data_IF_281319666240
#
_entry.id   IF_281319666240
#
_cell.length_a   1.000
_cell.length_b   1.000
_cell.length_c   1.000
_cell.angle_alpha   90.00
_cell.angle_beta   90.00
_cell.angle_gamma   90.00
#
_symmetry.space_group_name_H-M   'P 1'
#
loop_
_entity.id
_entity.type
_entity.pdbx_description
1 polymer ?
#
# COMPACT_ATOMS: atom_id res chain seq x y z
N UNK A 1 -52.82 -5.04 -81.84
CA UNK A 1 -51.95 -4.69 -80.51
C UNK A 1 -51.51 -3.48 -81.29
N UNK A 2 -51.63 -2.12 -81.28
CA UNK A 2 -51.32 -1.37 -81.24
C UNK A 2 -51.11 0.05 -80.75
N UNK A 3 -50.37 0.64 -81.20
CA UNK A 3 -49.71 1.84 -80.37
C UNK A 3 -49.31 2.52 -79.57
N UNK A 4 -47.72 3.27 -79.19
CA UNK A 4 -47.22 4.76 -79.22
C UNK A 4 -47.10 5.11 -77.81
N UNK A 5 -46.33 5.53 -76.77
CA UNK A 5 -45.68 6.64 -77.88
C UNK A 5 -44.79 6.89 -76.44
N UNK A 6 -43.64 7.70 -76.16
CA UNK A 6 -43.58 8.39 -75.13
C UNK A 6 -43.84 9.87 -75.17
N UNK A 7 -44.32 10.63 -73.87
CA UNK A 7 -42.84 11.82 -73.27
C UNK A 7 -43.13 12.06 -71.88
N UNK A 8 -41.56 12.78 -71.70
CA UNK A 8 -41.33 13.97 -71.19
C UNK A 8 -42.14 14.53 -69.39
N UNK A 9 -40.74 14.83 -68.56
CA UNK A 9 -40.69 16.13 -68.22
C UNK A 9 -41.11 15.69 -66.63
N UNK A 10 -40.55 16.48 -66.03
CA UNK A 10 -40.31 16.46 -64.74
C UNK A 10 -41.17 17.07 -63.27
N UNK A 11 -40.96 16.84 -62.64
CA UNK A 11 -40.98 18.01 -60.89
C UNK A 11 -41.93 17.72 -59.73
N UNK A 12 -41.28 17.88 -58.70
CA UNK A 12 -41.28 18.64 -57.23
C UNK A 12 -41.70 17.63 -56.48
N UNK A 13 -41.94 17.60 -55.33
CA UNK A 13 -41.08 17.62 -54.37
C UNK A 13 -41.42 17.71 -52.34
N UNK A 14 -40.52 17.65 -51.63
CA UNK A 14 -40.86 17.85 -50.06
C UNK A 14 -40.90 16.95 -49.30
N UNK A 15 -40.12 16.46 -48.28
CA UNK A 15 -40.20 16.01 -46.88
C UNK A 15 -39.43 14.86 -46.15
N UNK A 16 -38.10 15.16 -45.35
CA UNK A 16 -38.39 16.43 -44.32
C UNK A 16 -38.06 15.38 -42.85
N UNK A 17 -36.42 15.89 -42.65
CA UNK A 17 -35.45 15.53 -41.54
C UNK A 17 -35.69 14.17 -40.87
N UNK A 18 -35.15 14.27 -40.07
CA UNK A 18 -33.71 14.53 -40.01
C UNK A 18 -32.33 14.07 -39.03
N UNK A 19 -31.14 14.23 -39.56
CA UNK A 19 -29.84 13.80 -39.25
C UNK A 19 -29.55 13.94 -37.80
N UNK A 20 -29.76 13.03 -36.96
CA UNK A 20 -28.81 13.04 -35.46
C UNK A 20 -27.48 13.41 -35.58
N UNK A 21 -26.86 14.66 -34.74
CA UNK A 21 -26.05 15.24 -34.67
C UNK A 21 -25.18 14.33 -33.48
N UNK A 22 -23.67 13.98 -34.11
CA UNK A 22 -23.11 13.26 -33.49
C UNK A 22 -21.73 14.44 -32.63
N UNK A 23 -21.93 15.03 -31.74
CA UNK A 23 -21.01 15.86 -30.86
C UNK A 23 -21.26 15.47 -29.17
N UNK A 24 -20.95 14.68 -28.75
CA UNK A 24 -20.42 14.90 -27.19
C UNK A 24 -19.43 15.85 -26.62
N UNK A 25 -19.72 16.60 -25.69
CA UNK A 25 -18.73 17.18 -25.22
C UNK A 25 -17.62 16.93 -25.25
N UNK A 26 -16.57 17.54 -25.48
CA UNK A 26 -15.17 17.28 -25.08
C UNK A 26 -14.58 17.06 -23.43
N UNK A 27 -13.99 16.28 -22.94
CA UNK A 27 -13.39 16.23 -21.54
C UNK A 27 -12.50 17.46 -21.41
N UNK A 28 -13.11 18.11 -20.43
CA UNK A 28 -12.39 19.34 -19.26
C UNK A 28 -11.16 18.45 -19.44
N UNK A 29 -10.17 19.55 -20.17
CA UNK A 29 -8.99 19.56 -20.00
C UNK A 29 -8.49 20.85 -19.14
N UNK A 30 -8.25 19.81 -17.78
CA UNK A 30 -7.79 21.39 -16.67
C UNK A 30 -6.17 21.57 -17.19
N UNK A 31 -5.65 22.71 -17.87
CA UNK A 31 -4.38 23.16 -18.11
C UNK A 31 -3.46 23.35 -17.15
N UNK A 32 -2.50 22.82 -16.34
CA UNK A 32 -1.72 23.13 -15.45
C UNK A 32 -0.65 24.32 -15.53
N UNK A 33 -1.28 25.23 -16.00
CA UNK A 33 -0.45 26.50 -16.63
C UNK A 33 -0.44 27.66 -15.68
N UNK A 34 -1.79 27.63 -14.84
CA UNK A 34 -1.69 28.43 -14.01
C UNK A 34 -2.13 28.58 -12.38
N UNK A 35 -0.69 28.41 -11.61
CA UNK A 35 -0.54 28.45 -10.09
C UNK A 35 0.53 29.24 -9.61
N UNK A 36 0.16 30.33 -9.54
CA UNK A 36 1.25 30.86 -8.55
C UNK A 36 1.42 30.72 -7.14
N UNK A 37 2.35 30.17 -6.77
CA UNK A 37 2.73 29.63 -5.30
C UNK A 37 1.96 30.70 -3.88
N UNK A 38 1.61 29.82 -3.55
CA UNK A 38 0.17 29.69 -2.60
C UNK A 38 1.45 30.89 -1.58
N UNK A 39 0.89 32.29 -1.54
CA UNK A 39 0.94 32.81 -0.09
C UNK A 39 0.89 32.20 1.51
N UNK A 40 2.21 32.03 2.01
CA UNK A 40 1.51 31.72 3.47
C UNK A 40 0.07 32.84 3.85
N UNK A 41 -0.74 31.51 4.39
CA UNK A 41 -1.59 31.76 4.90
C UNK A 41 -1.15 32.02 6.40
N UNK A 42 -2.01 32.78 7.28
CA UNK A 42 -1.68 32.40 8.71
C UNK A 42 -2.77 31.73 9.35
N UNK A 43 -2.27 30.55 10.07
CA UNK A 43 -3.26 29.41 10.55
C UNK A 43 -4.75 29.92 11.47
N UNK A 44 -4.70 30.88 11.39
CA UNK A 44 -6.12 31.76 12.41
C UNK A 44 -7.16 32.05 11.36
N UNK A 45 -7.28 32.08 10.35
CA UNK A 45 -8.63 32.45 9.72
C UNK A 45 -9.39 31.67 8.83
N UNK A 46 -9.60 30.10 8.89
CA UNK A 46 -10.59 29.22 8.60
C UNK A 46 -11.07 28.35 9.18
N UNK A 47 -12.05 28.11 9.41
CA UNK A 47 -12.77 26.93 10.50
C UNK A 47 -12.76 25.79 9.43
N UNK A 48 -11.82 25.08 9.38
CA UNK A 48 -11.69 23.71 8.78
C UNK A 48 -9.80 23.71 9.15
N UNK A 49 -9.69 23.31 10.29
CA UNK A 49 -8.19 22.94 10.60
C UNK A 49 -7.50 21.95 9.65
N UNK A 50 -6.78 22.30 9.47
CA UNK A 50 -5.13 21.36 8.87
C UNK A 50 -5.60 19.72 9.39
N UNK A 51 -5.14 18.82 8.47
CA UNK A 51 -4.66 17.48 8.80
C UNK A 51 -3.32 16.81 8.40
N UNK A 52 -2.87 16.52 9.34
CA UNK A 52 -1.78 16.23 9.27
C UNK A 52 -1.60 14.89 9.31
N UNK A 53 -1.02 14.29 7.81
CA UNK A 53 -0.82 12.66 7.64
C UNK A 53 0.20 12.41 7.55
N UNK A 54 0.79 11.61 8.16
CA UNK A 54 2.17 10.92 8.34
C UNK A 54 2.04 9.59 7.10
N UNK A 55 3.42 9.62 6.62
CA UNK A 55 3.69 8.11 5.56
C UNK A 55 5.01 8.05 5.86
N UNK A 56 5.49 6.56 5.36
CA UNK A 56 6.59 6.22 5.65
C UNK A 56 6.86 5.80 3.33
N UNK A 57 7.64 6.48 3.23
CA UNK A 57 8.35 6.57 1.55
C UNK A 57 8.31 5.16 1.36
N UNK A 58 7.04 4.73 0.90
CA UNK A 58 6.70 2.80 0.38
C UNK A 58 5.90 3.48 -0.87
N UNK A 59 6.00 2.26 -2.10
CA UNK A 59 4.46 2.11 -2.95
C UNK A 59 3.70 2.24 -2.59
N UNK A 60 3.23 1.90 -1.33
CA UNK A 60 2.18 1.39 -1.10
C UNK A 60 1.46 2.38 0.18
N UNK A 61 2.12 3.74 -0.18
CA UNK A 61 1.55 5.30 0.45
C UNK A 61 0.96 6.10 -1.03
N UNK A 62 0.98 5.08 -2.37
CA UNK A 62 0.68 5.16 -3.37
C UNK A 62 -0.90 6.06 -3.46
N UNK A 63 -1.95 5.47 -2.33
CA UNK A 63 -3.43 6.11 -2.70
C UNK A 63 -3.11 7.80 -1.62
N UNK A 64 -2.64 7.88 -0.77
CA UNK A 64 -2.22 9.27 -0.12
C UNK A 64 -1.57 10.23 -0.58
N UNK A 65 -0.80 9.72 -1.83
CA UNK A 65 0.29 10.65 -2.51
C UNK A 65 -0.35 10.75 -4.04
N UNK A 66 -1.28 10.22 -3.96
CA UNK A 66 -2.30 10.59 -5.94
C UNK A 66 -3.27 11.53 -4.96
N UNK A 67 -4.04 11.44 -3.65
CA UNK A 67 -5.27 11.78 -3.32
C UNK A 67 -4.23 13.29 -3.24
N UNK A 68 -3.14 13.36 -2.91
CA UNK A 68 -3.13 14.89 -2.67
C UNK A 68 -2.69 15.32 -3.77
N UNK A 69 -1.93 14.79 -4.69
CA UNK A 69 -1.48 15.41 -6.13
C UNK A 69 -2.30 15.78 -6.59
N UNK A 70 -3.25 14.88 -7.22
CA UNK A 70 -4.14 15.10 -7.70
C UNK A 70 -5.86 15.97 -7.26
N UNK A 71 -5.61 16.37 -6.19
CA UNK A 71 -6.60 17.04 -5.32
C UNK A 71 -7.50 16.74 -5.28
N UNK A 72 -7.59 15.22 -4.57
CA UNK A 72 -8.88 14.28 -4.30
C UNK A 72 -8.97 14.90 -2.70
N UNK A 73 -8.01 15.09 -2.08
CA UNK A 73 -8.20 15.62 -0.69
C UNK A 73 -9.10 16.94 -0.83
N UNK A 74 -8.79 17.83 -1.71
CA UNK A 74 -8.76 19.44 -2.02
C UNK A 74 -10.87 19.44 -2.45
N UNK A 75 -11.07 18.65 -3.42
CA UNK A 75 -12.24 17.88 -3.70
C UNK A 75 -13.45 17.72 -2.57
N UNK A 76 -12.93 16.71 -1.79
CA UNK A 76 -13.73 16.74 -0.38
C UNK A 76 -13.20 17.58 0.56
N UNK A 77 -12.85 18.98 0.30
CA UNK A 77 -13.09 20.03 1.49
C UNK A 77 -11.90 20.24 2.42
N UNK A 78 -10.86 18.70 2.15
CA UNK A 78 -9.83 18.82 3.47
C UNK A 78 -8.66 20.09 2.81
N UNK A 79 -8.12 20.25 3.88
CA UNK A 79 -6.54 20.82 3.65
C UNK A 79 -5.64 19.94 4.64
N UNK A 80 -4.88 19.23 3.81
CA UNK A 80 -4.08 17.84 3.77
C UNK A 80 -2.48 18.44 3.99
N UNK A 81 -1.64 18.59 4.79
CA UNK A 81 -0.48 18.26 4.78
C UNK A 81 0.12 16.64 5.44
N UNK A 82 0.98 16.12 3.66
CA UNK A 82 1.85 14.79 4.18
C UNK A 82 3.47 15.15 5.07
N UNK A 83 3.46 14.04 5.83
CA UNK A 83 4.43 14.30 6.23
C UNK A 83 5.56 12.90 6.38
N UNK A 84 6.52 13.34 5.29
CA UNK A 84 7.45 12.01 5.25
C UNK A 84 8.16 11.44 6.80
N UNK A 85 7.85 10.18 6.87
CA UNK A 85 8.83 10.14 8.01
C UNK A 85 9.12 8.83 7.95
N UNK A 86 10.74 8.85 8.44
CA UNK A 86 11.89 8.29 8.47
C UNK A 86 11.94 6.74 8.91
N UNK A 87 11.18 6.64 10.10
CA UNK A 87 11.13 5.14 10.85
C UNK A 87 9.02 5.05 11.20
N UNK A 88 8.83 3.53 11.13
CA UNK A 88 7.74 3.04 11.90
C UNK A 88 7.68 4.01 13.10
N UNK A 89 8.52 3.73 14.12
CA UNK A 89 8.87 4.17 15.15
C UNK A 89 8.23 5.85 15.53
N UNK A 90 8.58 6.57 14.88
CA UNK A 90 8.01 7.42 14.71
C UNK A 90 6.40 8.04 14.40
N UNK A 91 6.02 7.18 13.38
CA UNK A 91 4.80 7.69 12.82
C UNK A 91 4.03 6.80 14.17
N UNK A 92 4.56 5.73 14.54
CA UNK A 92 3.76 5.41 15.82
C UNK A 92 3.28 6.31 17.07
N UNK A 93 4.70 6.77 17.66
CA UNK A 93 4.85 8.14 18.29
C UNK A 93 3.95 9.42 18.33
N UNK A 94 4.24 9.92 16.73
CA UNK A 94 3.30 10.95 16.48
C UNK A 94 1.94 10.67 16.29
N UNK A 95 1.39 9.88 15.77
CA UNK A 95 -0.23 9.42 15.75
C UNK A 95 -0.70 9.41 17.11
N UNK A 96 0.27 8.43 18.40
CA UNK A 96 -0.50 8.44 19.80
C UNK A 96 -0.62 9.32 20.57
N UNK A 97 0.56 10.54 20.14
CA UNK A 97 0.89 11.82 20.82
C UNK A 97 0.13 12.99 20.19
N UNK A 98 -0.33 12.47 19.23
CA UNK A 98 -0.87 14.09 18.65
C UNK A 98 -0.68 14.90 17.58
N UNK A 99 0.82 14.61 17.14
CA UNK A 99 1.70 14.57 16.69
C UNK A 99 1.43 14.93 14.78
N UNK A 100 0.71 13.76 14.44
CA UNK A 100 -0.48 13.28 13.53
C UNK A 100 -1.71 13.10 14.23
N UNK A 101 -2.64 13.58 12.54
CA UNK A 101 -4.02 12.80 12.66
C UNK A 101 -4.36 11.94 12.27
N UNK A 102 -3.60 11.30 10.88
CA UNK A 102 -4.09 10.58 10.21
C UNK A 102 -2.74 9.84 9.85
N UNK A 103 -2.14 8.55 9.74
CA UNK A 103 -1.39 7.88 9.62
C UNK A 103 -1.39 6.94 8.31
N UNK A 104 -0.20 6.08 7.60
CA UNK A 104 0.17 5.51 6.66
C UNK A 104 0.86 4.68 8.15
N UNK A 105 -0.14 3.27 8.40
CA UNK A 105 0.49 2.07 9.28
C UNK A 105 0.40 0.90 8.97
N UNK A 106 1.38 0.35 9.51
CA UNK A 106 1.81 -1.40 9.36
C UNK A 106 0.31 -2.35 10.22
N UNK A 107 -0.32 -3.18 9.14
CA UNK A 107 -1.34 -4.34 9.27
C UNK A 107 -1.45 -3.97 11.05
N UNK A 108 0.03 -4.90 11.60
CA UNK A 108 -0.62 -5.39 13.31
C UNK A 108 -0.10 -3.76 13.80
N UNK A 109 0.14 -2.87 14.08
CA UNK A 109 0.38 -2.04 14.64
C UNK A 109 -1.06 -1.28 15.69
N UNK A 110 -1.70 -1.41 15.01
CA UNK A 110 -3.12 -0.67 15.40
C UNK A 110 -3.28 -1.67 16.49
N UNK A 111 -3.25 -3.16 16.47
CA UNK A 111 -3.56 -4.23 17.48
C UNK A 111 -2.20 -4.25 18.61
N UNK A 112 -1.26 -4.00 18.26
CA UNK A 112 0.37 -3.59 19.04
C UNK A 112 -0.47 -2.69 20.12
N UNK A 113 -0.78 -1.28 19.49
CA UNK A 113 -1.23 -0.09 20.59
C UNK A 113 -2.48 -0.36 21.03
N UNK A 114 -3.63 -1.09 20.83
CA UNK A 114 -4.52 -1.51 21.16
C UNK A 114 -4.22 -2.21 22.79
N UNK A 115 -3.00 -3.01 22.45
CA UNK A 115 -2.63 -4.06 23.36
C UNK A 115 -1.80 -3.03 24.25
N UNK A 116 -1.15 -2.37 24.33
CA UNK A 116 0.24 -1.41 24.71
C UNK A 116 1.31 -2.31 24.62
N UNK A 117 1.39 -2.31 23.57
CA UNK A 117 3.17 -3.39 23.33
C UNK A 117 3.77 -1.72 23.03
N UNK A 118 4.92 -2.08 23.12
CA UNK A 118 5.97 -1.50 23.12
C UNK A 118 5.99 -0.46 23.70
N UNK A 119 5.82 -0.36 25.03
CA UNK A 119 5.16 0.92 25.67
C UNK A 119 4.39 1.93 25.46
N UNK A 120 3.77 2.25 24.34
CA UNK A 120 2.62 2.70 24.32
C UNK A 120 1.44 1.98 23.60
N UNK A 121 0.42 2.24 24.44
CA UNK A 121 -1.10 2.13 24.56
C UNK A 121 -1.97 3.34 24.04
N UNK A 122 -2.78 2.59 22.95
CA UNK A 122 -3.79 3.97 22.17
C UNK A 122 -4.36 3.21 21.65
N UNK A 123 -5.78 3.84 21.54
CA UNK A 123 -6.85 3.43 20.26
C UNK A 123 -6.57 4.29 18.94
N UNK A 124 -6.49 3.24 17.86
CA UNK A 124 -7.11 3.89 16.59
C UNK A 124 -8.16 3.43 16.13
N UNK A 125 -8.71 4.06 15.01
CA UNK A 125 -9.53 3.66 14.14
C UNK A 125 -9.11 3.72 12.48
N UNK A 126 -9.46 2.59 11.74
CA UNK A 126 -9.06 2.28 10.50
C UNK A 126 -9.90 2.51 9.53
N UNK A 127 -8.87 3.50 8.54
CA UNK A 127 -10.17 4.48 7.40
C UNK A 127 -10.42 3.50 6.25
N UNK A 128 -9.55 2.98 5.74
CA UNK A 128 -9.25 1.96 4.75
C UNK A 128 -8.20 1.53 4.70
N UNK A 129 -7.56 0.26 3.82
CA UNK A 129 -6.44 -0.56 3.39
C UNK A 129 -5.51 0.65 2.37
N UNK A 130 -4.47 0.81 2.52
CA UNK A 130 -3.77 0.73 1.54
C UNK A 130 -3.01 0.24 0.30
N UNK A 131 -2.70 -1.48 0.60
CA UNK A 131 -2.56 -1.57 -0.22
C UNK A 131 -2.43 -2.88 0.25
N UNK A 132 -2.58 -4.51 -0.69
CA UNK A 132 -2.23 -5.82 -0.52
C UNK A 132 -1.00 -6.33 -1.01
N UNK A 133 -0.33 -7.12 -0.40
CA UNK A 133 0.59 -7.84 -0.79
C UNK A 133 2.14 -6.43 -0.68
N UNK A 134 2.93 -6.86 -1.69
CA UNK A 134 4.25 -5.49 -2.23
C UNK A 134 5.61 -5.59 -1.09
N UNK A 135 5.40 -6.76 -0.27
CA UNK A 135 6.63 -6.53 0.45
C UNK A 135 7.66 -7.28 -0.37
N UNK A 136 9.01 -7.34 -0.31
CA UNK A 136 9.84 -8.61 -0.89
C UNK A 136 11.17 -8.95 0.42
N UNK A 137 11.58 -9.81 0.54
CA UNK A 137 12.66 -10.57 1.07
C UNK A 137 13.81 -10.95 -0.06
N UNK A 138 14.72 -10.08 0.45
CA UNK A 138 16.28 -9.11 -0.30
C UNK A 138 16.97 -10.28 0.65
N UNK A 139 18.29 -10.94 -0.11
CA UNK A 139 19.31 -11.50 0.70
C UNK A 139 20.47 -10.90 0.05
N UNK A 140 21.71 -10.81 0.43
CA UNK A 140 22.93 -10.36 0.25
C UNK A 140 23.43 -11.11 -1.13
N UNK A 141 24.36 -10.26 -1.72
CA UNK A 141 24.59 -11.07 -3.27
C UNK A 141 25.71 -12.44 -2.82
N UNK A 142 25.94 -12.36 -1.60
CA UNK A 142 26.94 -13.62 -0.70
C UNK A 142 25.72 -14.64 -0.73
N UNK A 143 24.67 -14.91 0.68
CA UNK A 143 24.05 -15.75 0.43
C UNK A 143 22.86 -16.11 -0.71
N UNK A 144 22.41 -15.17 -1.31
CA UNK A 144 22.02 -15.61 -2.64
C UNK A 144 22.99 -16.20 -3.77
N UNK A 145 24.15 -16.02 -3.40
CA UNK A 145 24.73 -17.01 -4.54
C UNK A 145 24.77 -18.57 -3.98
N UNK A 146 24.26 -18.98 -3.06
CA UNK A 146 24.07 -20.27 -2.41
C UNK A 146 22.77 -20.82 -2.93
N UNK A 147 22.24 -20.27 -3.51
CA UNK A 147 20.85 -20.78 -4.33
C UNK A 147 20.67 -20.71 -5.73
N UNK A 148 20.03 -21.89 -6.17
CA UNK A 148 19.63 -21.85 -8.02
C UNK A 148 18.81 -20.85 -8.19
N UNK A 149 19.50 -19.87 -8.92
CA UNK A 149 18.86 -19.18 -9.70
C UNK A 149 17.21 -19.38 -10.20
N UNK A 150 17.73 -20.67 -10.96
CA UNK A 150 16.50 -20.94 -11.44
C UNK A 150 14.84 -21.64 -10.88
N UNK A 151 15.36 -21.69 -9.46
CA UNK A 151 15.03 -22.58 -9.14
C UNK A 151 13.53 -21.42 -7.51
N UNK A 152 12.52 -21.40 -7.63
CA UNK A 152 11.85 -20.91 -6.60
C UNK A 152 12.43 -21.12 -5.16
N UNK A 153 12.72 -20.00 -4.25
CA UNK A 153 12.92 -20.41 -3.03
C UNK A 153 11.77 -20.95 -2.01
N UNK A 154 11.99 -22.20 -1.87
CA UNK A 154 11.56 -23.00 -0.69
C UNK A 154 11.23 -22.94 0.78
N UNK A 155 10.56 -22.77 1.83
CA UNK A 155 10.68 -22.66 3.11
C UNK A 155 11.99 -23.63 3.48
N UNK A 156 11.90 -24.67 3.21
CA UNK A 156 12.46 -25.88 3.25
C UNK A 156 14.57 -25.95 2.51
N UNK A 157 14.18 -25.10 1.17
CA UNK A 157 15.43 -24.68 0.82
C UNK A 157 16.36 -23.34 1.75
N UNK A 158 15.49 -22.13 2.28
CA UNK A 158 16.02 -21.76 3.00
C UNK A 158 16.57 -22.65 4.27
N UNK A 159 15.86 -23.07 5.12
CA UNK A 159 16.00 -23.57 5.73
C UNK A 159 17.59 -24.43 6.17
N UNK A 160 17.49 -25.14 4.66
CA UNK A 160 18.70 -25.94 4.29
C UNK A 160 20.11 -24.76 4.00
N UNK A 161 19.55 -23.65 3.62
CA UNK A 161 20.47 -22.78 3.58
C UNK A 161 20.90 -22.09 4.46
N UNK A 162 20.09 -21.48 5.98
CA UNK A 162 20.60 -21.03 7.07
C UNK A 162 20.92 -21.92 8.00
N UNK A 163 21.08 -23.38 8.04
CA UNK A 163 21.34 -24.40 8.67
C UNK A 163 23.14 -24.96 8.13
N UNK A 164 23.21 -24.28 6.92
CA UNK A 164 25.18 -24.87 5.99
C UNK A 164 25.72 -23.91 6.80
N UNK A 165 25.10 -22.40 7.62
CA UNK A 165 25.66 -21.47 7.78
C UNK A 165 26.91 -21.14 9.05
N UNK A 166 28.07 -20.52 8.98
CA UNK A 166 28.56 -21.01 10.27
C UNK A 166 27.77 -19.96 11.67
N UNK A 167 26.81 -19.62 11.14
CA UNK A 167 26.22 -18.25 12.34
C UNK A 167 24.83 -17.91 11.38
N UNK A 168 23.67 -17.92 12.81
CA UNK A 168 22.58 -17.38 12.37
C UNK A 168 22.55 -16.17 11.49
N UNK A 169 21.83 -15.85 10.51
CA UNK A 169 22.09 -14.51 8.94
C UNK A 169 21.41 -13.95 9.98
N UNK A 170 21.88 -12.25 10.03
CA UNK A 170 21.48 -11.26 10.33
C UNK A 170 20.74 -10.75 9.21
N UNK A 171 18.66 -10.93 9.64
CA UNK A 171 18.14 -10.20 8.22
C UNK A 171 17.22 -8.88 9.59
N UNK A 172 16.97 -8.21 8.35
CA UNK A 172 16.30 -6.85 8.62
C UNK A 172 14.85 -6.78 8.57
N UNK A 173 14.06 -6.50 9.40
CA UNK A 173 12.62 -6.33 9.38
C UNK A 173 12.04 -4.97 9.68
N UNK A 174 11.10 -4.36 9.19
CA UNK A 174 10.63 -2.68 9.47
C UNK A 174 10.36 -2.08 10.79
N UNK A 175 10.05 -3.00 11.36
CA UNK A 175 9.37 -2.79 12.51
C UNK A 175 8.89 -4.15 13.37
N UNK A 176 9.02 -4.24 15.10
CA UNK A 176 8.87 -5.44 15.42
C UNK A 176 7.00 -6.35 14.89
N UNK A 177 6.17 -5.26 15.26
CA UNK A 177 4.74 -5.31 14.99
C UNK A 177 4.28 -4.90 13.78
N UNK A 178 4.95 -5.56 12.98
CA UNK A 178 4.90 -5.65 11.44
C UNK A 178 4.54 -6.94 10.52
N UNK A 179 3.66 -6.66 9.58
CA UNK A 179 3.52 -7.48 8.54
C UNK A 179 5.05 -8.16 8.00
N UNK A 180 5.85 -7.66 7.44
CA UNK A 180 7.21 -8.28 7.23
C UNK A 180 8.12 -9.09 7.97
N UNK A 181 7.79 -8.82 9.52
CA UNK A 181 8.13 -9.96 10.56
C UNK A 181 7.26 -10.80 10.37
N UNK A 182 5.80 -11.20 10.59
CA UNK A 182 5.16 -11.58 10.59
C UNK A 182 4.86 -12.83 9.50
N UNK A 183 4.99 -12.40 8.30
CA UNK A 183 4.81 -13.37 6.94
C UNK A 183 6.16 -14.58 7.01
N UNK A 184 7.39 -13.11 7.27
CA UNK A 184 8.82 -14.16 7.44
C UNK A 184 8.91 -15.00 8.64
N UNK A 185 8.39 -14.68 10.04
CA UNK A 185 8.55 -15.79 10.71
C UNK A 185 7.53 -16.98 10.13
N UNK A 186 6.39 -16.66 9.63
CA UNK A 186 5.25 -18.09 9.32
C UNK A 186 6.28 -18.60 8.36
N UNK A 187 7.24 -18.12 7.32
CA UNK A 187 7.60 -18.50 6.03
C UNK A 187 8.37 -19.54 6.54
N UNK A 188 9.66 -19.00 7.48
CA UNK A 188 10.47 -20.16 7.67
C UNK A 188 9.97 -20.77 8.39
N UNK A 189 8.77 -20.53 9.47
CA UNK A 189 8.79 -21.64 10.61
C UNK A 189 8.32 -23.19 9.25
N UNK A 190 7.54 -22.81 8.50
CA UNK A 190 7.32 -23.92 7.30
C UNK A 190 8.37 -24.50 6.66
N UNK A 191 9.69 -23.62 6.89
CA UNK A 191 11.13 -24.90 6.91
C UNK A 191 11.60 -25.46 7.97
N UNK A 192 10.67 -25.35 9.03
CA UNK A 192 11.43 -26.02 11.21
C UNK A 192 12.55 -24.84 10.81
N UNK A 193 12.56 -23.69 10.75
CA UNK A 193 13.43 -23.13 11.68
C UNK A 193 12.47 -22.19 12.61
N UNK A 194 12.97 -22.13 14.01
CA UNK A 194 12.53 -21.00 14.80
C UNK A 194 13.12 -19.88 15.16
N UNK A 195 12.86 -18.79 14.08
CA UNK A 195 12.92 -17.58 13.64
C UNK A 195 14.16 -16.51 14.99
N UNK A 196 13.88 -17.12 16.71
CA UNK A 196 14.36 -16.28 17.14
C UNK A 196 15.53 -17.00 17.52
N UNK A 197 16.00 -18.61 17.10
CA UNK A 197 17.28 -18.92 17.50
C UNK A 197 18.09 -19.02 16.39
N UNK A 198 17.21 -19.24 15.06
CA UNK A 198 18.13 -20.22 14.05
C UNK A 198 18.47 -18.82 12.56
N UNK A 199 17.83 -17.39 13.05
CA UNK A 199 18.29 -15.84 12.69
C UNK A 199 18.19 -15.10 13.51
N UNK A 200 18.88 -13.75 13.16
CA UNK A 200 19.35 -12.66 14.33
C UNK A 200 18.64 -11.65 13.19
N UNK A 201 17.13 -11.57 13.82
CA UNK A 201 16.29 -10.40 13.74
C UNK A 201 16.63 -9.21 13.83
N UNK A 202 16.52 -7.99 13.15
CA UNK A 202 16.89 -6.80 13.76
C UNK A 202 15.76 -5.89 13.31
N UNK A 203 16.03 -4.68 13.52
CA UNK A 203 14.88 -3.57 13.21
C UNK A 203 15.54 -2.22 12.38
N UNK A 204 15.02 -1.84 10.93
CA UNK A 204 16.06 -0.83 10.17
C UNK A 204 15.14 -0.37 9.44
N UNK A 205 15.02 1.32 9.21
CA UNK A 205 14.50 1.63 8.13
C UNK A 205 13.91 1.45 6.97
N UNK A 206 13.16 1.37 6.37
CA UNK A 206 13.53 0.48 4.96
C UNK A 206 14.25 1.15 3.85
N UNK A 207 14.26 2.53 3.53
CA UNK A 207 15.55 3.11 3.01
C UNK A 207 16.55 2.77 3.22
N UNK A 208 17.08 2.90 4.56
CA UNK A 208 18.29 2.02 4.75
C UNK A 208 18.81 0.74 4.15
N UNK A 209 18.26 -0.21 4.28
CA UNK A 209 18.06 -1.54 3.98
C UNK A 209 18.91 -2.18 3.03
N UNK A 210 18.90 -1.40 1.68
CA UNK A 210 19.93 -1.28 0.58
C UNK A 210 21.24 -1.19 1.01
N UNK A 211 21.67 -0.04 1.98
CA UNK A 211 23.39 0.24 2.26
C UNK A 211 23.43 -0.45 3.56
N UNK A 212 22.50 -1.25 4.37
CA UNK A 212 23.26 -1.76 4.94
C UNK A 212 23.02 -3.44 4.35
N UNK A 213 22.94 -4.06 3.58
CA UNK A 213 23.18 -4.70 2.89
C UNK A 213 24.65 -4.46 2.49
N UNK A 214 24.49 -4.09 1.57
CA UNK A 214 25.92 -3.18 1.17
C UNK A 214 27.22 -3.09 1.96
N UNK A 215 27.34 -2.85 2.82
CA UNK A 215 28.28 -2.74 3.78
C UNK A 215 28.56 -4.55 4.36
N UNK A 216 27.27 -4.81 4.34
CA UNK A 216 27.28 -6.25 5.23
C UNK A 216 27.27 -6.14 6.37
N UNK A 217 26.35 -4.92 7.08
CA UNK A 217 25.65 -4.65 7.78
C UNK A 217 24.53 -6.26 7.95
N UNK A 218 23.84 -5.72 6.73
CA UNK A 218 22.90 -6.81 6.53
C UNK A 218 23.32 -8.42 5.81
N UNK A 219 22.62 -9.27 6.46
CA UNK A 219 22.36 -10.43 5.76
C UNK A 219 21.37 -10.32 4.44
N UNK A 220 20.37 -10.18 4.95
CA UNK A 220 19.04 -9.18 3.80
C UNK A 220 17.76 -8.87 4.79
N UNK A 221 16.85 -8.39 4.06
CA UNK A 221 16.15 -7.82 4.72
C UNK A 221 14.47 -8.27 4.01
N UNK A 222 13.54 -8.35 5.01
CA UNK A 222 11.90 -8.42 4.22
C UNK A 222 11.56 -6.78 4.62
N UNK A 223 11.25 -6.20 3.14
CA UNK A 223 10.58 -4.82 3.31
C UNK A 223 9.63 -4.44 2.46
N UNK A 224 8.90 -2.86 1.99
CA UNK A 224 8.02 -2.95 1.20
C UNK A 224 8.75 -2.44 0.31
N UNK A 225 8.19 -2.18 -1.21
CA UNK A 225 8.68 -1.70 -2.12
C UNK A 225 8.48 0.04 -2.22
N UNK A 226 9.66 0.78 -2.56
CA UNK A 226 10.82 -0.05 -3.85
C UNK A 226 11.99 -0.61 -3.77
N UNK A 227 11.96 -0.38 -2.15
CA UNK A 227 13.80 -0.90 -1.42
C UNK A 227 14.68 -2.07 -1.95
N UNK A 228 13.33 -2.83 -2.30
CA UNK A 228 13.84 -4.50 -2.57
C UNK A 228 13.74 -4.55 -3.80
N UNK A 229 13.44 -3.75 -4.79
CA UNK A 229 13.98 -3.07 -6.46
C UNK A 229 14.96 -2.47 -6.68
N UNK A 230 15.20 -1.21 -5.73
CA UNK A 230 16.38 -0.29 -5.77
C UNK A 230 17.56 -1.35 -5.43
N UNK A 231 17.42 -2.02 -4.30
CA UNK A 231 18.51 -2.80 -3.38
C UNK A 231 19.43 -3.63 -4.84
N UNK A 232 17.99 -4.67 -5.28
CA UNK A 232 18.44 -5.35 -6.66
C UNK A 232 19.13 -4.71 -7.44
N UNK A 233 18.63 -3.17 -8.62
CA UNK A 233 19.18 -2.83 -9.35
C UNK A 233 20.54 -2.09 -9.06
N UNK A 234 21.16 -1.64 -8.28
CA UNK A 234 22.16 -1.47 -7.75
C UNK A 234 23.34 -2.59 -7.58
N UNK A 235 22.98 -3.92 -7.31
CA UNK A 235 23.71 -4.90 -6.85
C UNK A 235 23.32 -5.05 -5.85
N UNK A 236 23.31 -4.76 -5.07
CA UNK A 236 23.29 -4.97 -3.58
C UNK A 236 22.84 -6.38 -2.56
N UNK A 237 22.09 -7.10 -3.57
CA UNK A 237 20.84 -7.78 -3.31
C UNK A 237 20.37 -8.24 -4.43
N UNK A 238 19.35 -9.10 -4.01
CA UNK A 238 19.07 -10.43 -4.95
C UNK A 238 17.49 -10.33 -4.39
N UNK A 239 16.56 -9.97 -4.91
CA UNK A 239 14.97 -10.41 -4.60
C UNK A 239 15.15 -11.75 -4.32
N UNK A 240 14.41 -12.78 -3.32
CA UNK A 240 14.45 -14.24 -3.64
C UNK A 240 12.98 -14.38 -3.56
N UNK A 241 11.95 -13.70 -2.68
CA UNK A 241 10.86 -14.14 -2.67
C UNK A 241 9.93 -12.64 -2.23
N UNK A 242 8.60 -12.80 -2.75
CA UNK A 242 7.87 -11.60 -2.24
C UNK A 242 6.60 -12.43 -1.67
N UNK A 243 6.24 -11.08 -0.50
CA UNK A 243 4.88 -11.47 0.50
C UNK A 243 3.91 -12.16 0.23
N UNK A 244 3.58 -12.30 -1.71
CA UNK A 244 2.11 -12.68 -2.30
C UNK A 244 2.24 -13.75 -2.45
N UNK A 245 3.81 -14.68 -2.88
CA UNK A 245 4.07 -15.35 -2.74
C UNK A 245 3.90 -16.29 -1.22
N UNK A 246 3.73 -15.84 -0.21
CA UNK A 246 3.71 -16.43 1.00
C UNK A 246 2.20 -16.33 1.56
N UNK A 247 1.59 -14.78 1.37
CA UNK A 247 -0.13 -15.33 1.22
C UNK A 247 -0.53 -14.09 0.13
N UNK A 248 -1.05 -14.98 -0.67
CA UNK A 248 -1.86 -13.82 -2.32
C UNK A 248 -2.60 -13.03 -1.48
N UNK A 249 -2.79 -12.09 -1.76
CA UNK A 249 -3.77 -11.00 -0.88
C UNK A 249 -3.66 -10.32 0.07
N UNK A 250 -2.43 -10.59 0.83
CA UNK A 250 -2.39 -10.38 2.36
C UNK A 250 -2.71 -8.48 2.41
N UNK A 251 -3.55 -8.34 3.61
CA UNK A 251 -3.52 -7.16 4.12
C UNK A 251 -2.21 -6.61 4.38
N UNK A 252 -2.00 -5.35 4.00
CA UNK A 252 -0.88 -4.52 4.26
C UNK A 252 -0.77 -3.68 4.87
N UNK A 253 -1.10 -2.22 4.53
CA UNK A 253 -0.54 -0.96 5.21
C UNK A 253 -2.59 -0.77 5.39
N UNK A 254 -2.24 0.36 6.52
CA UNK A 254 -3.93 1.28 6.39
C UNK A 254 -4.02 2.54 6.58
N UNK A 255 -4.71 2.98 6.73
CA UNK A 255 -5.08 4.67 6.99
C UNK A 255 -5.61 4.53 8.20
N UNK A 256 -4.97 5.24 9.03
CA UNK A 256 -4.90 4.66 10.38
C UNK A 256 -5.65 6.46 11.29
N UNK A 257 -6.29 6.90 12.04
CA UNK A 257 -6.45 8.14 12.73
C UNK A 257 -6.82 7.72 14.05
N UNK A 258 -6.33 8.14 15.28
CA UNK A 258 -7.00 8.15 16.54
C UNK A 258 -8.26 8.33 16.45
N UNK A 259 -8.72 7.81 17.68
CA UNK A 259 -9.85 7.18 18.07
C UNK A 259 -10.23 9.05 18.40
N UNK A 260 -10.01 9.50 18.99
CA UNK A 260 -10.05 10.68 19.77
C UNK A 260 -10.61 11.98 18.45
N UNK A 261 -9.43 11.96 17.99
CA UNK A 261 -9.84 12.56 16.25
C UNK A 261 -10.86 12.04 15.31
N UNK A 262 -10.96 11.02 15.39
CA UNK A 262 -12.31 10.26 14.78
C UNK A 262 -13.53 10.91 15.52
N UNK A 263 -13.30 10.83 16.83
CA UNK A 263 -14.35 11.33 17.78
C UNK A 263 -15.01 12.86 17.94
N UNK A 264 -14.06 13.49 17.00
CA UNK A 264 -14.02 15.47 17.36
C UNK A 264 -14.40 15.89 15.44
N UNK A 265 -13.83 15.03 15.07
CA UNK A 265 -13.56 15.29 13.43
C UNK A 265 -14.50 13.61 12.40
N UNK A 266 -15.18 13.65 12.46
CA UNK A 266 -15.83 11.93 11.61
C UNK A 266 -16.10 12.33 10.52
N UNK A 267 -16.24 13.69 10.31
CA UNK A 267 -16.83 14.18 8.80
C UNK A 267 -15.22 13.86 7.77
N UNK A 268 -14.59 14.35 8.62
CA UNK A 268 -12.91 14.72 7.89
C UNK A 268 -12.08 13.69 8.13
N UNK A 269 -12.68 12.43 8.69
CA UNK A 269 -11.70 10.98 8.93
C UNK A 269 -12.90 10.27 7.61
N UNK A 270 -14.15 10.56 7.53
CA UNK A 270 -14.82 10.14 6.49
C UNK A 270 -14.58 10.76 5.44
N UNK A 271 -14.37 12.29 4.97
CA UNK A 271 -14.22 12.37 3.62
C UNK A 271 -12.61 12.11 3.58
N UNK A 272 -11.51 11.83 4.41
CA UNK A 272 -10.03 11.70 4.08
C UNK A 272 -10.24 10.23 3.42
N UNK A 273 -11.10 8.96 3.73
CA UNK A 273 -10.88 7.88 3.77
C UNK A 273 -11.38 7.64 2.61
N UNK A 274 -12.89 8.37 2.25
CA UNK A 274 -13.24 8.38 0.69
C UNK A 274 -12.49 8.70 -0.75
N UNK A 275 -11.78 10.08 -0.15
CA UNK A 275 -10.71 10.23 -0.89
C UNK A 275 -9.81 9.11 -1.27
N UNK A 276 -8.92 8.53 -0.44
CA UNK A 276 -8.38 7.30 -0.40
C UNK A 276 -8.70 6.07 -1.25
N UNK A 277 -10.30 5.84 -0.81
CA UNK A 277 -10.96 5.05 -1.76
C UNK A 277 -10.69 5.57 -3.13
N UNK A 278 -10.83 6.90 -3.74
CA UNK A 278 -11.05 7.35 -4.60
C UNK A 278 -9.51 6.80 -5.90
N UNK A 279 -8.74 7.58 -4.63
CA UNK A 279 -7.23 7.50 -5.18
C UNK A 279 -6.75 5.81 -5.68
N UNK A 280 -6.68 5.01 -4.39
CA UNK A 280 -6.77 3.20 -4.80
C UNK A 280 -7.42 3.08 -5.80
N UNK A 281 -9.46 3.31 -6.46
CA UNK A 281 -9.43 3.02 -7.73
C UNK A 281 -8.86 3.36 -8.90
N UNK A 282 -8.52 4.83 -8.82
CA UNK A 282 -7.61 5.29 -10.27
C UNK A 282 -6.36 4.81 -10.11
N UNK A 283 -5.36 3.94 -9.02
CA UNK A 283 -3.89 3.34 -9.22
C UNK A 283 -4.27 2.40 -9.41
N UNK A 284 -5.35 1.44 -9.30
CA UNK A 284 -5.58 0.02 -10.04
C UNK A 284 -5.87 0.14 -11.80
N UNK A 285 -6.03 1.49 -12.50
CA UNK A 285 -6.46 1.56 -13.34
C UNK A 285 -4.95 1.32 -14.15
N UNK A 286 -4.66 0.37 -15.42
CA UNK A 286 -3.65 0.50 -16.12
C UNK A 286 -3.05 2.25 -16.87
N UNK A 287 -3.99 2.31 -17.44
CA UNK A 287 -4.20 4.15 -18.10
C UNK A 287 -3.31 4.86 -16.98
N UNK A 288 -3.13 4.72 -15.74
CA UNK A 288 -3.00 6.02 -14.82
C UNK A 288 -1.06 5.44 -14.18
N UNK A 289 -0.90 4.32 -15.03
CA UNK A 289 0.47 3.45 -14.17
C UNK A 289 1.63 5.23 -14.42
N UNK A 290 1.72 5.64 -15.73
CA UNK A 290 2.94 6.14 -15.82
C UNK A 290 2.42 7.71 -15.54
N UNK A 291 1.63 8.10 -14.67
CA UNK A 291 1.72 9.55 -13.74
C UNK A 291 1.71 9.28 -12.66
N UNK A 292 1.07 8.10 -11.76
CA UNK A 292 1.44 6.99 -10.78
C UNK A 292 2.93 7.20 -10.46
N UNK A 293 3.85 7.02 -11.42
CA UNK A 293 4.88 6.70 -11.28
C UNK A 293 5.69 8.14 -11.07
N UNK A 294 5.41 9.14 -11.84
CA UNK A 294 6.10 10.24 -11.88
C UNK A 294 5.20 11.06 -10.50
N UNK A 295 4.21 10.76 -9.91
CA UNK A 295 3.58 11.36 -8.76
C UNK A 295 4.73 10.73 -7.51
N UNK A 296 5.04 9.95 -7.28
CA UNK A 296 5.83 8.47 -6.62
C UNK A 296 6.84 9.31 -6.37
N UNK A 297 7.54 9.03 -7.97
CA UNK A 297 8.67 9.48 -7.89
C UNK A 297 9.25 10.98 -7.44
N UNK A 298 8.33 12.41 -8.12
CA UNK A 298 8.43 13.38 -7.24
C UNK A 298 8.26 13.54 -5.65
N UNK A 299 7.56 12.98 -5.50
CA UNK A 299 6.96 13.10 -3.87
C UNK A 299 7.40 12.03 -2.82
N UNK A 300 8.16 10.79 -3.05
CA UNK A 300 8.63 10.31 -2.36
C UNK A 300 10.31 9.61 -2.43
N UNK A 301 10.26 9.28 -4.05
CA UNK A 301 11.41 8.46 -4.52
C UNK A 301 12.21 9.71 -5.30
N UNK A 302 13.03 10.95 -5.09
CA UNK A 302 13.31 12.11 -6.29
C UNK A 302 14.32 11.41 -6.49
N UNK A 303 15.49 10.70 -6.05
CA UNK A 303 16.57 9.92 -6.47
C UNK A 303 16.55 8.60 -7.26
N UNK A 304 15.45 8.15 -7.29
CA UNK A 304 15.00 6.31 -7.68
C UNK A 304 14.65 6.74 -9.33
N UNK A 305 15.33 5.88 -10.27
CA UNK A 305 14.77 5.50 -11.66
C UNK A 305 13.26 5.54 -11.83
N UNK A 306 12.84 5.99 -12.56
CA UNK A 306 11.10 5.32 -13.31
C UNK A 306 10.69 4.00 -13.15
N UNK A 307 12.31 3.38 -14.01
CA UNK A 307 11.81 1.57 -14.32
C UNK A 307 12.18 1.19 -12.80
N UNK A 308 12.72 1.37 -11.51
CA UNK A 308 12.94 1.07 -10.50
C UNK A 308 11.50 0.91 -9.52
N UNK A 309 10.82 2.26 -9.66
CA UNK A 309 9.25 2.42 -8.75
C UNK A 309 8.01 1.74 -9.68
N UNK A 310 8.07 1.37 -11.17
CA UNK A 310 7.61 0.72 -11.92
C UNK A 310 7.48 -0.64 -11.60
N UNK A 311 8.45 -1.31 -11.58
CA UNK A 311 8.77 -2.73 -11.33
C UNK A 311 7.89 -3.22 -10.02
N UNK A 312 7.61 -2.26 -8.79
CA UNK A 312 6.56 -2.60 -7.66
C UNK A 312 5.39 -2.33 -8.02
N UNK A 313 5.16 -1.45 -8.71
CA UNK A 313 3.36 -1.46 -9.51
C UNK A 313 2.80 -2.40 -9.95
N UNK A 314 3.99 -2.99 -11.09
CA UNK A 314 3.82 -4.03 -12.36
C UNK A 314 3.84 -5.40 -11.60
N UNK A 315 4.32 -5.83 -10.00
CA UNK A 315 4.73 -6.76 -9.58
C UNK A 315 5.78 -7.71 -9.81
N UNK A 316 6.43 -6.52 -11.00
CA UNK A 316 7.59 -7.26 -12.01
C UNK A 316 8.81 -7.45 -10.41
N UNK A 317 9.97 -8.50 -11.12
CA UNK A 317 11.32 -8.73 -10.94
C UNK A 317 12.22 -7.90 -12.06
N UNK A 318 13.47 -7.57 -11.33
CA UNK A 318 14.37 -7.19 -11.98
C UNK A 318 15.07 -8.71 -13.31
N UNK A 319 15.05 -9.35 -12.98
CA UNK A 319 15.55 -10.48 -13.77
C UNK A 319 13.82 -10.57 -14.81
N UNK A 320 13.12 -9.75 -14.84
CA UNK A 320 11.55 -9.87 -15.66
C UNK A 320 10.31 -10.78 -15.48
N UNK A 321 10.66 -11.45 -14.55
CA UNK A 321 9.36 -12.36 -13.81
C UNK A 321 8.53 -11.39 -13.51
N UNK A 322 7.18 -11.78 -13.82
CA UNK A 322 6.01 -10.85 -13.44
C UNK A 322 5.72 -12.26 -12.56
N UNK A 323 4.70 -11.55 -11.20
CA UNK A 323 4.18 -12.26 -10.37
C UNK A 323 2.79 -12.83 -10.29
N UNK A 324 2.51 -13.73 -10.30
CA UNK A 324 1.42 -14.34 -9.91
C UNK A 324 0.29 -13.01 -9.84
N UNK A 325 -0.85 -12.71 -10.31
CA UNK A 325 -1.74 -11.37 -10.65
C UNK A 325 -2.20 -11.23 -9.32
N UNK A 326 -2.49 -12.32 -8.06
CA UNK A 326 -2.77 -12.01 -6.93
C UNK A 326 -1.90 -12.15 -6.03
N UNK A 327 -0.09 -12.42 -6.44
CA UNK A 327 0.60 -11.53 -5.43
C UNK A 327 1.04 -10.29 -6.11
N UNK A 328 0.79 -9.54 -6.52
CA UNK A 328 1.30 -8.43 -6.74
C UNK A 328 0.27 -7.08 -6.09
N UNK A 329 1.21 -6.50 -5.96
CA UNK A 329 0.59 -4.86 -5.16
C UNK A 329 -0.76 -4.77 -5.63
N UNK A 330 -1.77 -4.63 -5.15
CA UNK A 330 -2.84 -4.30 -5.70
C UNK A 330 -3.95 -3.03 -4.15
N UNK A 331 -4.61 -2.21 -5.05
CA UNK A 331 -4.81 -0.73 -4.20
C UNK A 331 -6.38 -0.72 -3.92
N UNK A 332 -7.33 -0.86 -4.96
CA UNK A 332 -8.50 -0.73 -4.74
C UNK A 332 -8.96 -2.31 -3.86
N UNK A 333 -8.37 -3.13 -3.88
CA UNK A 333 -9.35 -4.56 -3.07
C UNK A 333 -8.87 -4.45 -1.68
N UNK A 334 -7.68 -3.64 -1.23
CA UNK A 334 -7.12 -3.43 0.01
C UNK A 334 -8.03 -2.83 0.93
N UNK A 335 -8.57 -1.57 0.25
CA UNK A 335 -9.76 -0.73 0.81
C UNK A 335 -10.24 -0.86 1.89
N UNK A 336 -11.39 -2.08 1.76
CA UNK A 336 -12.11 -2.43 3.14
C UNK A 336 -11.24 -3.33 3.93
N UNK A 337 -11.41 -2.72 5.16
CA UNK A 337 -10.37 -3.14 6.26
C UNK A 337 -11.35 -4.56 7.08
N UNK A 338 -10.81 -5.75 6.92
CA UNK A 338 -11.32 -6.34 7.66
C UNK A 338 -10.91 -7.42 8.64
N UNK A 339 -11.70 -7.58 10.17
CA UNK A 339 -11.14 -7.91 11.18
C UNK A 339 -10.44 -9.55 11.28
N UNK A 340 -11.52 -10.29 10.35
CA UNK A 340 -10.90 -11.62 10.13
C UNK A 340 -9.31 -11.63 9.41
N UNK A 341 -9.46 -11.15 8.33
CA UNK A 341 -7.55 -10.90 8.04
C UNK A 341 -6.77 -10.44 8.94
N UNK A 342 -7.62 -9.71 9.90
CA UNK A 342 -6.38 -8.50 11.30
C UNK A 342 -6.48 -9.88 11.91
N UNK A 343 -6.94 -11.04 12.07
CA UNK A 343 -7.05 -12.12 13.26
C UNK A 343 -6.14 -12.71 12.69
N UNK A 344 -5.27 -13.07 11.88
CA UNK A 344 -4.54 -13.65 11.37
C UNK A 344 -2.87 -13.45 12.44
N UNK A 345 -2.92 -12.04 12.27
CA UNK A 345 -1.98 -11.14 12.82
C UNK A 345 -1.79 -11.08 13.97
N UNK A 346 -2.95 -10.96 14.71
CA UNK A 346 -3.50 -11.60 16.13
C UNK A 346 -2.93 -13.19 16.94
N UNK A 347 -2.97 -13.66 15.91
CA UNK A 347 -2.55 -15.19 15.65
C UNK A 347 -1.17 -15.56 15.73
N UNK A 348 -0.66 -14.80 14.87
CA UNK A 348 1.06 -14.61 14.63
C UNK A 348 1.71 -14.04 16.13
N UNK A 349 0.86 -12.74 16.45
CA UNK A 349 1.31 -11.82 17.74
C UNK A 349 1.15 -12.86 18.62
N UNK A 350 0.40 -13.78 19.06
CA UNK A 350 -0.01 -14.89 20.19
C UNK A 350 1.02 -15.97 19.88
N UNK A 351 1.24 -16.52 18.81
CA UNK A 351 1.87 -17.37 18.65
C UNK A 351 3.85 -17.29 18.75
N UNK A 352 4.40 -15.95 18.57
CA UNK A 352 5.31 -15.66 19.27
C UNK A 352 5.48 -15.41 20.37
N UNK A 353 4.64 -15.38 21.15
CA UNK A 353 4.66 -14.91 22.37
C UNK A 353 4.70 -13.49 22.97
N UNK A 354 4.49 -12.63 21.73
CA UNK A 354 4.58 -11.08 21.54
C UNK A 354 3.34 -10.26 22.23
N UNK A 355 1.97 -11.27 23.17
CA UNK A 355 1.24 -10.49 23.35
C UNK A 355 1.11 -10.51 24.83
N UNK A 356 0.61 -9.34 25.35
CA UNK A 356 0.46 -9.94 26.94
C UNK A 356 -0.21 -10.38 27.66
N UNK A 357 -0.14 -11.63 28.83
CA UNK A 357 -1.29 -12.08 29.23
C UNK A 357 -2.41 -11.51 29.06
N UNK A 358 -3.32 -12.40 29.00
CA UNK A 358 -5.12 -11.68 28.91
C UNK A 358 -5.28 -10.63 27.63
N UNK A 359 -4.67 -10.45 27.30
CA UNK A 359 -4.76 -9.71 25.82
C UNK A 359 -6.23 -10.50 25.26
N UNK A 360 -7.18 -9.69 25.31
CA UNK A 360 -8.67 -10.34 24.64
C UNK A 360 -8.37 -9.81 23.18
N UNK A 361 -9.35 -10.62 22.28
CA UNK A 361 -9.40 -10.41 20.84
C UNK A 361 -10.35 -9.71 20.99
N UNK A 362 -11.20 -8.99 21.09
CA UNK A 362 -12.47 -8.33 21.01
C UNK A 362 -11.74 -6.52 21.50
N UNK A 363 -10.18 -6.27 22.38
CA UNK A 363 -10.10 -5.10 22.40
C UNK A 363 -8.45 -5.28 21.52
N UNK A 364 -8.38 -6.14 21.19
CA UNK A 364 -6.77 -6.49 20.24
C UNK A 364 -7.38 -6.10 18.86
N UNK A 365 -8.53 -6.38 18.18
CA UNK A 365 -9.33 -6.40 17.17
C UNK A 365 -10.13 -4.98 16.76
N UNK A 366 -10.28 -4.14 18.26
CA UNK A 366 -11.22 -2.92 17.91
C UNK A 366 -10.72 -2.17 16.92
N UNK A 367 -9.85 -1.83 16.87
CA UNK A 367 -9.11 -0.79 15.43
C UNK A 367 -9.88 -1.12 14.15
N UNK A 368 -10.05 -2.64 13.65
CA UNK A 368 -10.22 -3.06 12.70
C UNK A 368 -12.08 -3.47 12.53
N UNK A 369 -12.79 -2.20 13.24
CA UNK A 369 -14.36 -1.88 12.92
C UNK A 369 -14.37 -0.96 10.93
N UNK A 370 -15.19 -1.72 10.43
CA UNK A 370 -15.75 -1.00 9.04
C UNK A 370 -16.59 -0.04 8.68
N UNK A 371 -16.59 0.47 9.74
CA UNK A 371 -17.71 1.66 9.77
C UNK A 371 -17.39 3.20 9.47
N UNK A 372 -16.32 3.45 9.35
CA UNK A 372 -15.30 4.47 8.32
C UNK A 372 -15.39 3.93 6.94
N UNK A 373 -15.11 2.94 6.91
CA UNK A 373 -14.89 2.40 5.60
C UNK A 373 -16.41 2.14 4.85
N UNK A 374 -17.40 2.07 5.50
CA UNK A 374 -18.74 2.04 4.73
C UNK A 374 -19.77 3.33 4.70
N UNK A 375 -18.95 4.17 5.89
CA UNK A 375 -20.08 5.68 5.05
C UNK A 375 -18.83 6.58 4.55
N UNK A 376 -17.61 6.00 4.43
CA UNK A 376 -17.21 6.66 2.80
C UNK A 376 -17.33 5.91 1.60
N UNK A 377 -17.50 4.24 1.85
CA UNK A 377 -17.85 3.94 0.46
C UNK A 377 -19.14 4.26 -0.03
N UNK A 378 -20.38 4.80 0.62
CA UNK A 378 -21.44 4.63 0.73
C UNK A 378 -21.89 6.37 0.16
N UNK A 379 -20.65 7.13 0.76
CA UNK A 379 -20.44 8.38 -0.46
C UNK A 379 -20.09 8.22 -2.04
N UNK A 380 -19.12 7.13 -2.47
CA UNK A 380 -18.62 6.84 -3.77
C UNK A 380 -19.76 5.93 -4.28
N UNK A 381 -20.34 5.65 -3.72
CA UNK A 381 -20.99 4.10 -4.70
C UNK A 381 -20.14 3.07 -4.62
N UNK A 382 -19.01 3.14 -3.60
CA UNK A 382 -18.18 2.00 -3.75
C UNK A 382 -18.94 0.63 -3.40
N UNK A 383 -18.69 -0.38 -4.24
CA UNK A 383 -19.29 -1.92 -3.84
C UNK A 383 -17.88 -2.50 -2.75
N UNK A 384 -18.59 -3.54 -1.96
CA UNK A 384 -17.81 -4.09 -1.29
C UNK A 384 -16.54 -5.03 -2.17
N UNK A 385 -15.49 -4.74 -1.78
CA UNK A 385 -14.24 -5.36 -2.59
C UNK A 385 -14.45 -7.24 -2.55
N UNK A 386 -14.22 -7.81 -3.20
CA UNK A 386 -13.95 -9.04 -2.93
C UNK A 386 -13.28 -9.41 -1.80
N UNK A 387 -13.28 -11.12 -1.29
CA UNK A 387 -12.91 -11.14 0.09
C UNK A 387 -11.33 -11.64 -1.03
N UNK A 388 -10.05 -11.51 -0.54
CA UNK A 388 -8.77 -11.86 -0.19
C UNK A 388 -8.96 -13.27 -0.14
N UNK A 389 -7.95 -14.40 -1.18
CA UNK A 389 -7.57 -15.41 -0.37
C UNK A 389 -7.83 -15.64 0.71
N UNK A 390 -7.92 -17.42 0.93
CA UNK A 390 -8.31 -17.57 2.65
C UNK A 390 -6.16 -17.17 3.15
N UNK A 391 -6.42 -16.85 4.31
CA UNK A 391 -5.08 -17.07 5.36
C UNK A 391 -4.47 -18.06 5.14
N UNK A 392 -3.01 -18.14 5.06
CA UNK A 392 -2.18 -19.38 4.75
C UNK A 392 -2.47 -20.27 6.17
N UNK A 393 -2.72 -21.36 6.17
CA UNK A 393 -3.08 -22.37 7.42
C UNK A 393 -1.61 -22.37 8.03
N UNK A 394 -1.69 -23.23 8.92
CA UNK A 394 -0.51 -23.06 10.07
C UNK A 394 0.09 -24.39 9.55
#
# INVERSE_FOLDING_TARGET
>A
MRAASEPGSRQRSKGGSPAIPARGPDPIRVSAATLAPPRPVLLSELGSGLLRLGFVPLTDAAPLLVAQELGMFAAAGLRVVLSAETAWAAVRDKIAFGGLDAAHLLGPMPIALACGLGGVRHRLAIGAGLGLNGNRLVLSGALAARLDPALPLTPQGFAALVRALPAPPRLAVVFPFSSHNYLLRHWVALGGLNPDRDLHLCVLPPSRAGDALATGEIDGFCAGEPWGSEAAARGAGRIVLSSGEIWAGHPEKMLAFSEEFVAMRREESVACTAAVIAAARWLDDPANRGEAIAILRARAFPGLAKETIGLALEGALPDGRLLPEEARLRFRPATLPRADSARWWLRQMRRWGHLPAGAGEAGALAPYDDGLWREAAARLSEPEPALSRPEPQA
#
